data_IF_551767290729
#
_entry.id   IF_551767290729
#
_cell.length_a   1.000
_cell.length_b   1.000
_cell.length_c   1.000
_cell.angle_alpha   90.00
_cell.angle_beta   90.00
_cell.angle_gamma   90.00
#
_symmetry.space_group_name_H-M   'P 1'
#
loop_
_entity.id
_entity.type
_entity.pdbx_description
1 polymer ?
#
# COMPACT_ATOMS: atom_id res chain seq x y z
N UNK A 1 20.59 34.12 5.97
CA UNK A 1 20.60 32.45 6.07
C UNK A 1 20.23 31.87 4.75
N UNK A 2 21.39 31.91 3.61
CA UNK A 2 20.71 31.33 2.70
C UNK A 2 20.50 29.68 2.52
N UNK A 3 19.33 29.24 2.66
CA UNK A 3 18.67 28.14 2.43
C UNK A 3 19.05 27.29 1.03
N UNK A 4 20.25 26.31 1.18
CA UNK A 4 20.77 25.53 -0.06
C UNK A 4 19.65 25.13 -0.87
N UNK A 5 19.93 25.48 -2.11
CA UNK A 5 18.71 24.57 -3.31
C UNK A 5 19.81 23.08 -3.65
N UNK A 6 18.63 21.87 -3.22
CA UNK A 6 19.70 20.74 -3.12
C UNK A 6 20.44 20.88 -4.55
N UNK A 7 20.90 19.74 -4.46
CA UNK A 7 22.04 19.24 -5.55
C UNK A 7 21.07 18.45 -6.00
N UNK A 8 20.74 18.57 -7.80
CA UNK A 8 20.63 17.56 -8.50
C UNK A 8 20.74 16.42 -8.62
N UNK A 9 22.03 16.00 -8.10
CA UNK A 9 21.88 14.26 -7.72
C UNK A 9 21.07 13.67 -6.30
N UNK A 10 20.75 14.55 -5.12
CA UNK A 10 19.43 14.28 -4.55
C UNK A 10 18.37 14.22 -4.71
N UNK A 11 17.76 15.28 -5.45
CA UNK A 11 16.39 15.39 -6.47
C UNK A 11 16.25 14.16 -7.18
N UNK A 12 17.40 13.20 -7.95
CA UNK A 12 17.42 12.07 -8.68
C UNK A 12 17.44 10.99 -7.76
N UNK A 13 18.19 10.73 -6.58
CA UNK A 13 18.33 9.72 -5.58
C UNK A 13 16.37 9.68 -5.46
N UNK A 14 16.06 10.90 -4.52
CA UNK A 14 14.97 11.15 -4.17
C UNK A 14 13.59 10.05 -5.41
N UNK A 15 14.02 10.37 -6.36
CA UNK A 15 12.85 10.09 -7.69
C UNK A 15 12.85 8.40 -8.11
N UNK A 16 14.12 8.26 -7.92
CA UNK A 16 14.98 6.84 -8.62
C UNK A 16 14.33 6.03 -7.10
N UNK A 17 14.19 6.36 -5.90
CA UNK A 17 14.64 5.80 -4.29
C UNK A 17 12.27 5.58 -4.61
N UNK A 18 12.29 6.75 -5.05
CA UNK A 18 10.44 6.81 -4.97
C UNK A 18 9.50 5.66 -6.05
N UNK A 19 10.29 5.89 -7.27
CA UNK A 19 9.40 5.15 -8.31
C UNK A 19 9.73 3.97 -8.48
N UNK A 20 11.07 3.74 -8.17
CA UNK A 20 11.27 2.14 -8.68
C UNK A 20 11.73 0.81 -7.44
N UNK A 21 11.56 1.82 -6.59
CA UNK A 21 11.68 0.57 -5.25
C UNK A 21 9.98 0.46 -4.83
N UNK A 22 8.86 0.73 -5.50
CA UNK A 22 7.29 0.70 -4.68
C UNK A 22 6.85 -0.63 -5.64
N UNK A 23 7.24 -0.65 -6.74
CA UNK A 23 6.88 -1.74 -7.62
C UNK A 23 7.60 -3.57 -7.37
N UNK A 24 8.60 -3.55 -6.67
CA UNK A 24 9.18 -4.09 -6.13
C UNK A 24 8.37 -5.07 -5.01
N UNK A 25 7.30 -4.39 -4.54
CA UNK A 25 6.97 -5.04 -2.97
C UNK A 25 5.53 -6.04 -3.61
N UNK A 26 5.14 -5.95 -4.86
CA UNK A 26 4.64 -6.49 -5.39
C UNK A 26 5.29 -8.10 -5.99
N UNK A 27 6.82 -8.60 -5.97
CA UNK A 27 7.10 -9.10 -6.30
C UNK A 27 7.13 -10.13 -5.25
N UNK A 28 7.10 -9.40 -3.86
CA UNK A 28 7.27 -10.34 -2.69
C UNK A 28 5.97 -11.11 -2.87
N UNK A 29 4.63 -10.82 -3.13
CA UNK A 29 3.31 -11.56 -3.35
C UNK A 29 4.00 -12.35 -4.27
N UNK A 30 3.75 -12.27 -5.49
CA UNK A 30 3.99 -12.51 -6.84
C UNK A 30 5.07 -14.03 -6.39
N UNK A 31 6.18 -13.81 -5.60
CA UNK A 31 7.09 -15.19 -5.39
C UNK A 31 6.55 -16.19 -4.87
N UNK A 32 5.27 -15.57 -3.74
CA UNK A 32 4.39 -16.70 -3.01
C UNK A 32 3.69 -17.83 -4.15
N UNK A 33 3.02 -16.95 -5.13
CA UNK A 33 1.86 -17.40 -6.40
C UNK A 33 2.71 -17.97 -7.34
N UNK A 34 4.35 -18.01 -7.70
CA UNK A 34 4.83 -18.63 -8.28
C UNK A 34 4.97 -20.09 -8.10
N UNK A 35 5.48 -19.83 -7.25
CA UNK A 35 5.77 -21.12 -5.90
C UNK A 35 4.87 -22.29 -6.07
N UNK A 36 3.83 -22.04 -5.78
CA UNK A 36 2.30 -22.39 -5.63
C UNK A 36 2.11 -23.27 -6.92
N UNK A 37 1.93 -22.09 -8.06
CA UNK A 37 1.99 -22.74 -9.35
C UNK A 37 3.05 -23.52 -9.60
N UNK A 38 4.09 -23.47 -9.28
CA UNK A 38 5.59 -24.29 -9.90
C UNK A 38 5.33 -25.91 -9.47
N UNK A 39 4.76 -25.72 -7.84
CA UNK A 39 4.99 -27.20 -7.23
C UNK A 39 3.28 -27.63 -7.33
N UNK A 40 2.44 -27.06 -7.61
CA UNK A 40 0.93 -27.45 -7.30
C UNK A 40 0.44 -27.02 -5.99
N UNK A 41 1.24 -27.01 -4.60
CA UNK A 41 0.47 -26.96 -3.83
C UNK A 41 1.20 -25.42 -2.98
N UNK A 42 0.12 -24.56 -2.41
CA UNK A 42 0.58 -23.34 -1.44
C UNK A 42 1.37 -23.21 -0.43
N UNK A 43 2.54 -22.53 -0.68
CA UNK A 43 3.74 -22.31 0.25
C UNK A 43 2.90 -22.03 1.73
N UNK A 44 3.80 -22.96 2.25
CA UNK A 44 3.29 -22.56 4.24
C UNK A 44 3.78 -21.15 4.34
N UNK A 45 2.77 -20.59 5.18
CA UNK A 45 3.19 -19.10 5.55
C UNK A 45 3.78 -19.14 6.86
N UNK A 46 4.81 -18.78 7.05
CA UNK A 46 5.70 -19.10 8.41
C UNK A 46 5.57 -17.84 9.03
N UNK A 47 5.41 -16.43 8.47
CA UNK A 47 5.18 -15.35 9.33
C UNK A 47 4.10 -14.47 8.78
N UNK A 48 3.17 -13.87 9.27
CA UNK A 48 2.27 -12.54 9.04
C UNK A 48 2.78 -11.18 8.68
N UNK A 49 2.61 -11.23 7.21
CA UNK A 49 2.30 -10.21 6.74
C UNK A 49 1.75 -8.84 6.25
N UNK A 50 1.86 -7.45 5.96
CA UNK A 50 0.92 -6.81 5.23
C UNK A 50 0.91 -6.35 3.59
N UNK A 51 0.68 -6.46 3.11
CA UNK A 51 1.15 -5.88 1.56
C UNK A 51 -0.17 -4.72 1.32
N UNK A 52 0.11 -3.21 1.49
CA UNK A 52 -0.63 -2.80 0.64
C UNK A 52 -0.26 -1.89 -0.61
N UNK A 53 -1.61 -1.36 -1.30
CA UNK A 53 -1.18 -1.18 -2.91
C UNK A 53 -2.24 0.25 -3.02
N UNK A 54 -2.53 1.14 -3.18
CA UNK A 54 -3.63 2.07 -3.68
C UNK A 54 -2.74 3.36 -4.34
N UNK A 55 -3.78 3.77 -5.53
CA UNK A 55 -3.79 5.27 -6.05
C UNK A 55 -3.85 6.02 -4.90
N UNK A 56 -2.29 7.01 -5.14
CA UNK A 56 -2.56 8.45 -3.62
C UNK A 56 -3.21 9.43 -3.83
N UNK A 57 -4.07 9.57 -5.27
CA UNK A 57 -4.41 10.76 -5.37
C UNK A 57 -5.88 10.21 -6.05
N UNK A 58 -7.22 11.17 -5.64
CA UNK A 58 -8.60 11.16 -6.25
C UNK A 58 -8.64 11.06 -7.39
N UNK A 59 -9.43 9.78 -8.32
CA UNK A 59 -9.68 9.33 -9.62
C UNK A 59 -10.37 10.62 -10.25
N UNK A 60 -11.73 11.48 -9.83
CA UNK A 60 -11.80 12.36 -10.54
C UNK A 60 -11.35 13.76 -9.95
N UNK A 61 -10.37 14.02 -9.21
CA UNK A 61 -9.68 15.05 -8.95
C UNK A 61 -8.83 16.16 -9.55
N UNK A 62 -8.89 17.36 -10.12
CA UNK A 62 -8.40 18.46 -11.07
C UNK A 62 -7.54 18.76 -10.57
N UNK A 63 -6.21 18.33 -11.21
CA UNK A 63 -4.96 18.63 -10.84
C UNK A 63 -4.92 19.91 -11.96
N UNK A 64 -4.81 21.20 -11.55
CA UNK A 64 -4.74 22.13 -12.09
C UNK A 64 -3.40 23.10 -12.29
N UNK A 65 -2.12 22.21 -11.93
CA UNK A 65 -0.68 22.22 -12.17
C UNK A 65 -0.27 21.19 -13.04
N UNK A 66 -1.38 20.20 -14.09
CA UNK A 66 -1.02 19.62 -15.04
C UNK A 66 -1.12 20.08 -16.05
N UNK A 67 -0.20 20.09 -17.44
CA UNK A 67 -0.63 21.03 -18.40
C UNK A 67 -1.08 19.73 -19.81
N UNK A 68 -0.97 18.32 -19.14
CA UNK A 68 -1.07 16.97 -19.97
C UNK A 68 -2.28 16.69 -19.84
N UNK A 69 -2.80 16.77 -18.48
CA UNK A 69 -4.27 16.15 -18.57
C UNK A 69 -4.03 14.93 -18.06
N UNK A 70 -5.45 14.12 -17.47
CA UNK A 70 -5.63 13.00 -17.30
C UNK A 70 -5.55 11.78 -18.43
N UNK A 71 -4.97 10.58 -18.33
CA UNK A 71 -4.80 9.51 -19.40
C UNK A 71 -6.16 9.48 -20.14
N UNK A 72 -6.52 8.90 -20.96
CA UNK A 72 -7.78 8.64 -21.35
C UNK A 72 -7.84 7.04 -21.13
N UNK A 73 -9.49 6.79 -20.31
CA UNK A 73 -9.60 5.75 -19.40
C UNK A 73 -8.94 6.03 -17.97
N UNK A 74 -8.99 6.97 -17.51
CA UNK A 74 -8.71 7.40 -16.19
C UNK A 74 -9.68 7.03 -15.20
N UNK A 75 -11.25 6.82 -15.53
CA UNK A 75 -12.31 6.43 -14.70
C UNK A 75 -12.11 5.32 -14.50
N UNK A 76 -11.50 4.21 -15.00
CA UNK A 76 -11.30 3.16 -14.31
C UNK A 76 -10.24 3.08 -13.04
N UNK A 77 -9.52 3.73 -12.75
CA UNK A 77 -8.73 4.06 -11.74
C UNK A 77 -9.91 4.11 -10.79
N UNK A 78 -9.33 2.89 -9.65
CA UNK A 78 -10.17 3.02 -8.60
C UNK A 78 -9.87 3.76 -7.15
N UNK A 79 -10.27 4.51 -5.98
CA UNK A 79 -9.88 5.05 -4.81
C UNK A 79 -10.12 3.89 -3.84
N UNK A 80 -9.36 3.36 -3.96
CA UNK A 80 -9.61 2.28 -3.12
C UNK A 80 -7.98 1.56 -2.67
N UNK A 81 -8.23 1.65 -1.19
CA UNK A 81 -7.01 0.96 -0.74
C UNK A 81 -6.94 -0.53 -0.80
N UNK A 82 -6.47 -1.71 -1.07
CA UNK A 82 -6.19 -2.88 -1.69
C UNK A 82 -5.11 -3.34 -0.37
N UNK A 83 -5.27 -4.06 0.34
CA UNK A 83 -4.19 -5.27 0.89
C UNK A 83 -4.53 -6.59 1.06
N UNK A 84 -3.20 -7.27 0.91
CA UNK A 84 -3.04 -8.89 1.00
C UNK A 84 -2.54 -8.86 2.32
N UNK A 85 -3.28 -10.05 3.13
CA UNK A 85 -2.67 -10.35 4.06
C UNK A 85 -2.10 -11.82 4.43
N UNK A 86 -0.68 -12.09 4.64
CA UNK A 86 -0.28 -13.55 4.72
C UNK A 86 -0.71 -13.47 6.38
N UNK A 87 -1.10 -14.78 6.82
CA UNK A 87 -1.42 -15.02 8.10
C UNK A 87 -1.25 -16.48 8.55
N UNK A 88 -0.03 -16.51 9.75
CA UNK A 88 0.25 -18.05 10.00
C UNK A 88 -1.03 -18.43 10.96
N UNK A 89 -1.68 -18.12 11.42
CA UNK A 89 -3.13 -17.99 12.72
C UNK A 89 -4.03 -17.94 12.23
N UNK A 90 -5.68 -17.32 12.68
CA UNK A 90 -6.44 -16.99 12.59
C UNK A 90 -5.98 -15.66 13.20
N UNK A 91 -6.99 -14.73 12.80
CA UNK A 91 -6.31 -13.17 13.59
C UNK A 91 -7.53 -12.09 12.87
N UNK A 92 -7.71 -10.78 13.61
CA UNK A 92 -8.77 -9.92 13.01
C UNK A 92 -7.55 -8.51 12.70
N UNK A 93 -8.08 -7.97 10.89
CA UNK A 93 -7.37 -7.60 10.38
C UNK A 93 -8.05 -6.10 10.54
N UNK A 94 -7.24 -5.12 10.63
CA UNK A 94 -8.21 -3.61 10.17
C UNK A 94 -7.24 -3.10 9.18
N UNK A 95 -7.71 -1.98 8.46
CA UNK A 95 -7.57 -1.42 7.45
C UNK A 95 -8.12 -0.04 7.90
N UNK A 96 -7.22 1.67 7.88
CA UNK A 96 -7.21 2.28 8.43
C UNK A 96 -6.98 3.92 7.53
N UNK A 97 -7.43 4.50 7.59
CA UNK A 97 -7.28 6.04 6.28
C UNK A 97 -8.34 7.09 7.08
N UNK A 98 -7.54 7.90 8.19
CA UNK A 98 -8.00 8.80 8.87
C UNK A 98 -9.64 8.27 9.83
N UNK A 99 -10.43 9.33 9.44
CA UNK A 99 -11.18 8.65 10.17
C UNK A 99 -12.41 7.31 9.55
N UNK A 100 -12.28 6.58 8.26
CA UNK A 100 -12.37 5.67 7.40
C UNK A 100 -12.07 4.35 8.03
N UNK A 101 -12.35 3.32 8.59
CA UNK A 101 -11.72 1.84 9.58
C UNK A 101 -12.55 0.89 8.78
N UNK A 102 -12.14 0.04 8.38
CA UNK A 102 -12.82 -1.34 8.77
C UNK A 102 -12.31 -2.56 9.44
N UNK A 103 -12.62 -3.41 10.03
CA UNK A 103 -12.13 -4.28 10.50
C UNK A 103 -12.63 -5.55 10.11
N UNK A 104 -11.85 -6.79 10.09
CA UNK A 104 -12.57 -7.96 9.51
C UNK A 104 -12.30 -9.06 10.73
N UNK A 105 -12.78 -9.65 11.17
CA UNK A 105 -12.61 -10.39 12.12
C UNK A 105 -12.54 -12.00 11.84
N UNK A 106 -11.67 -12.59 13.19
CA UNK A 106 -11.84 -14.18 12.49
C UNK A 106 -11.42 -14.58 11.44
N UNK A 107 -10.51 -14.36 10.29
CA UNK A 107 -10.04 -14.32 9.36
C UNK A 107 -8.92 -15.15 9.08
N UNK A 108 -9.18 -16.52 8.62
CA UNK A 108 -8.36 -17.79 8.90
C UNK A 108 -6.97 -17.52 8.49
N UNK A 109 -6.26 -18.44 8.51
CA UNK A 109 -4.88 -18.71 8.58
C UNK A 109 -4.27 -18.52 6.98
N UNK A 110 -3.86 -18.33 6.23
CA UNK A 110 -3.04 -18.24 4.56
C UNK A 110 -3.37 -16.88 4.35
N UNK A 111 -3.51 -16.87 2.67
CA UNK A 111 -3.45 -15.64 1.93
C UNK A 111 -5.39 -15.23 2.36
N UNK A 112 -4.85 -13.62 2.63
CA UNK A 112 -6.56 -13.08 2.60
C UNK A 112 -6.38 -11.46 1.86
N UNK A 113 -7.35 -11.29 0.90
CA UNK A 113 -7.39 -10.07 0.38
C UNK A 113 -8.65 -9.15 0.51
N UNK A 114 -8.28 -7.87 1.40
CA UNK A 114 -9.63 -6.92 1.81
C UNK A 114 -9.08 -5.82 1.02
N UNK A 115 -10.21 -4.70 1.25
CA UNK A 115 -10.22 -3.54 0.84
C UNK A 115 -11.05 -2.54 1.68
N UNK A 116 -10.49 -1.01 1.62
CA UNK A 116 -11.03 -0.01 2.20
C UNK A 116 -11.51 1.01 1.20
N UNK A 117 -12.13 1.70 1.32
CA UNK A 117 -13.06 3.07 0.26
C UNK A 117 -12.14 4.00 0.63
N UNK A 118 -11.32 4.64 -0.05
CA UNK A 118 -10.65 5.73 -0.31
C UNK A 118 -11.21 7.12 -0.25
N UNK A 119 -11.77 7.90 0.40
CA UNK A 119 -12.62 9.01 0.10
C UNK A 119 -12.07 10.65 1.40
N UNK A 120 -11.35 10.43 2.16
CA UNK A 120 -10.61 12.08 2.13
C UNK A 120 -9.43 11.79 1.95
N UNK A 121 -8.36 12.69 2.65
CA UNK A 121 -7.04 13.07 2.86
C UNK A 121 -6.36 12.06 3.70
N UNK A 122 -5.41 11.12 4.02
CA UNK A 122 -5.35 10.44 5.06
C UNK A 122 -4.22 9.47 4.58
N UNK A 123 -3.38 9.44 6.07
CA UNK A 123 -2.55 8.79 6.03
C UNK A 123 -2.90 7.44 6.29
N UNK A 124 -2.78 6.18 5.63
CA UNK A 124 -3.11 4.80 5.34
C UNK A 124 -2.33 3.91 6.59
N UNK A 125 -2.78 2.91 6.89
CA UNK A 125 -2.42 2.22 8.33
C UNK A 125 -3.17 1.13 8.01
N UNK A 126 -2.78 -0.29 8.81
CA UNK A 126 -2.87 -1.68 8.54
C UNK A 126 -2.48 -2.57 9.83
N UNK A 127 -3.23 -3.03 10.43
CA UNK A 127 -3.32 -4.16 11.70
C UNK A 127 -3.64 -5.46 11.38
N UNK A 128 -2.65 -6.55 11.83
CA UNK A 128 -2.83 -8.28 12.40
C UNK A 128 -3.39 -8.14 13.77
N UNK A 129 -4.52 -8.46 14.45
CA UNK A 129 -4.80 -8.62 15.75
C UNK A 129 -5.14 -9.93 16.20
N UNK A 130 -4.59 -10.78 17.42
CA UNK A 130 -5.24 -11.78 17.87
C UNK A 130 -5.41 -11.61 19.40
N UNK A 131 -6.54 -11.93 19.87
CA UNK A 131 -6.79 -11.82 21.45
C UNK A 131 -6.85 -10.64 22.18
N UNK A 132 -7.02 -9.65 20.78
CA UNK A 132 -7.04 -7.90 21.58
C UNK A 132 -5.47 -7.66 21.86
N UNK A 133 -4.10 -7.93 20.75
CA UNK A 133 -2.86 -7.24 20.82
C UNK A 133 -2.96 -7.41 19.34
N UNK A 134 -2.41 -6.27 19.31
CA UNK A 134 -1.55 -6.05 17.93
C UNK A 134 -0.65 -6.87 17.67
N UNK A 135 -0.52 -8.11 16.59
CA UNK A 135 0.72 -8.60 15.94
C UNK A 135 1.52 -8.05 15.35
N UNK A 136 1.15 -7.64 14.45
CA UNK A 136 1.97 -6.40 13.28
C UNK A 136 1.22 -4.95 13.06
N UNK A 137 1.20 -4.13 13.00
CA UNK A 137 1.37 -2.82 12.89
C UNK A 137 1.89 -1.91 11.69
N UNK A 138 1.42 -1.68 10.71
CA UNK A 138 1.98 -1.33 9.30
C UNK A 138 1.57 -0.09 9.14
N UNK A 139 2.32 1.14 9.12
CA UNK A 139 1.52 2.43 8.22
C UNK A 139 3.17 3.04 7.64
N UNK A 140 3.09 2.14 6.36
CA UNK A 140 4.14 2.93 5.49
C UNK A 140 4.48 4.51 5.07
N UNK A 141 5.66 4.80 5.42
CA UNK A 141 6.13 6.11 5.02
C UNK A 141 5.53 6.42 3.53
N UNK A 142 4.76 7.59 3.53
CA UNK A 142 4.79 7.93 2.33
C UNK A 142 3.16 8.15 1.66
N UNK A 143 2.35 6.80 1.73
CA UNK A 143 1.49 6.21 1.69
C UNK A 143 0.03 7.11 2.23
N UNK A 144 0.03 8.35 1.33
CA UNK A 144 -1.08 9.41 1.95
C UNK A 144 -2.06 9.53 0.59
N UNK A 145 -3.45 9.30 0.93
CA UNK A 145 -4.31 9.40 -0.28
C UNK A 145 -4.23 11.04 -0.11
N UNK A 146 -4.57 11.63 -1.34
CA UNK A 146 -4.86 13.10 -1.39
C UNK A 146 -6.13 13.18 -2.24
N UNK A 147 -7.11 14.24 -1.85
CA UNK A 147 -8.15 14.74 -3.08
C UNK A 147 -7.89 15.50 -4.02
N UNK A 148 -7.18 16.71 -3.69
CA UNK A 148 -6.41 17.67 -4.55
C UNK A 148 -5.14 17.83 -4.94
N UNK A 149 -4.68 16.86 -5.85
CA UNK A 149 -3.07 16.61 -6.68
C UNK A 149 -3.04 17.64 -6.76
N UNK A 150 -1.45 18.53 -7.46
CA UNK A 150 -0.93 18.91 -8.45
C UNK A 150 -0.85 18.72 -9.45
N UNK A 151 -0.30 17.10 -9.60
CA UNK A 151 -0.07 16.47 -10.63
C UNK A 151 -1.35 15.36 -11.09
N UNK A 152 -1.35 15.03 -12.21
CA UNK A 152 -2.06 13.55 -12.29
C UNK A 152 -1.18 12.28 -12.17
N UNK A 153 -1.47 11.36 -11.23
CA UNK A 153 -0.63 10.65 -10.77
C UNK A 153 -1.69 9.20 -10.70
N UNK A 154 -1.66 8.31 -11.67
CA UNK A 154 -2.46 7.05 -11.64
C UNK A 154 -1.64 5.56 -10.94
N UNK A 155 -0.34 6.76 -11.32
CA UNK A 155 0.44 4.92 -10.73
C UNK A 155 0.30 4.57 -9.33
N UNK A 156 0.09 3.00 -9.07
CA UNK A 156 -0.08 2.60 -7.75
C UNK A 156 1.28 2.72 -6.53
N UNK A 157 0.79 3.11 -5.19
CA UNK A 157 1.77 2.65 -4.60
C UNK A 157 1.71 1.62 -3.84
N UNK A 158 2.76 0.86 -3.90
CA UNK A 158 2.96 -0.51 -3.25
C UNK A 158 3.69 -0.64 -1.79
N UNK A 159 3.43 -1.32 -0.76
CA UNK A 159 4.13 -1.36 0.38
C UNK A 159 4.31 -2.87 0.91
N UNK A 160 5.53 -3.33 1.74
CA UNK A 160 4.68 -3.74 2.25
C UNK A 160 5.54 -4.15 4.00
N UNK A 161 4.95 -4.68 5.06
CA UNK A 161 5.52 -4.76 6.10
C UNK A 161 7.02 -5.50 5.53
N UNK A 162 7.59 -4.61 6.66
CA UNK A 162 8.82 -5.52 6.87
C UNK A 162 8.90 -7.36 7.17
N UNK A 163 10.50 -8.20 6.58
CA UNK A 163 10.04 -9.52 7.05
C UNK A 163 11.13 -9.91 8.29
N UNK A 164 11.01 -8.80 9.13
CA UNK A 164 11.78 -8.84 10.09
C UNK A 164 10.66 -7.55 11.21
N UNK A 165 10.23 -8.57 12.13
CA UNK A 165 9.23 -7.41 13.47
C UNK A 165 10.61 -6.80 13.73
N UNK A 166 10.66 -5.56 13.44
CA UNK A 166 11.38 -4.32 14.30
C UNK A 166 10.61 -3.28 15.10
N UNK A 167 10.45 -4.22 15.97
CA UNK A 167 9.58 -3.43 17.45
C UNK A 167 10.08 -1.44 17.42
#
# INVERSE_FOLDING_TARGET
MKRGRPRKADALADFEQDTFLRGERWLDIMQYYIAWYKTGNPPTIDKDRIFLWAKLFKTDATATGDPVGPPRDAQFASDTLWAQFHLTDKADLTLTCGDSSQTFSEVPAGVSKQKLALTNDCKVSAKISRGGADVVSFAPEGMEFKTNPDKYNFNAFVAASPESGSA
#
